data_IF_207503052611
#
_entry.id   IF_207503052611
#
_cell.length_a   1.000
_cell.length_b   1.000
_cell.length_c   1.000
_cell.angle_alpha   90.00
_cell.angle_beta   90.00
_cell.angle_gamma   90.00
#
_symmetry.space_group_name_H-M   'P 1'
#
loop_
_entity.id
_entity.type
_entity.pdbx_description
1 polymer ?
#
# COMPACT_ATOMS: atom_id res chain seq x y z
N UNK A 1 -73.48 0.53 4.74
CA UNK A 1 -72.93 1.20 4.00
C UNK A 1 -71.79 1.98 4.14
N UNK A 2 -70.16 1.23 3.92
CA UNK A 2 -69.18 2.47 4.29
C UNK A 2 -68.17 1.80 4.82
N UNK A 3 -67.23 1.10 3.87
CA UNK A 3 -66.15 0.58 4.05
C UNK A 3 -65.13 1.91 3.83
N UNK A 4 -64.21 2.29 4.60
CA UNK A 4 -63.02 2.41 4.17
C UNK A 4 -62.07 1.50 4.35
N UNK A 5 -61.04 0.95 3.54
CA UNK A 5 -60.36 0.00 3.42
C UNK A 5 -59.16 1.15 3.39
N UNK A 6 -58.09 1.32 4.05
CA UNK A 6 -56.70 1.79 4.79
C UNK A 6 -55.82 1.19 4.02
N UNK A 7 -55.33 1.32 2.89
CA UNK A 7 -54.11 0.69 2.36
C UNK A 7 -53.50 1.55 3.03
N UNK A 8 -52.21 0.39 3.81
CA UNK A 8 -51.08 0.69 4.15
C UNK A 8 -50.08 0.66 3.03
N UNK A 9 -49.50 1.75 2.65
CA UNK A 9 -48.09 1.57 1.25
C UNK A 9 -46.80 1.12 2.75
N UNK A 10 -46.12 -0.34 2.52
CA UNK A 10 -45.23 -0.33 3.23
C UNK A 10 -44.09 -0.09 2.57
N UNK A 11 -43.22 1.33 2.64
CA UNK A 11 -41.94 1.65 1.86
C UNK A 11 -40.99 0.88 2.53
N UNK A 12 -40.23 0.05 1.25
CA UNK A 12 -39.35 -0.91 1.54
C UNK A 12 -38.18 0.21 1.47
N UNK A 13 -37.06 0.60 2.40
CA UNK A 13 -36.16 1.48 2.85
C UNK A 13 -35.09 0.63 2.19
N UNK A 14 -34.78 0.59 0.64
CA UNK A 14 -33.23 -0.34 0.23
C UNK A 14 -32.43 1.02 1.23
N UNK A 15 -31.78 0.04 1.59
CA UNK A 15 -30.46 0.58 2.34
C UNK A 15 -29.41 -0.17 1.03
N UNK A 16 -28.44 1.27 0.30
CA UNK A 16 -27.50 0.55 -0.66
C UNK A 16 -26.89 0.08 -0.23
N UNK A 17 -26.60 -1.30 -0.59
CA UNK A 17 -25.29 -1.96 -0.39
C UNK A 17 -24.13 -1.21 -0.43
N UNK A 18 -23.49 -0.34 0.19
CA UNK A 18 -21.95 -0.12 -0.16
C UNK A 18 -21.20 -1.25 0.04
N UNK A 19 -20.62 -1.46 -1.64
CA UNK A 19 -20.01 -2.24 -1.81
C UNK A 19 -18.59 -1.78 -0.83
N UNK A 20 -18.04 -2.80 -0.24
CA UNK A 20 -16.74 -2.92 0.31
C UNK A 20 -15.75 -1.72 -0.67
N UNK A 21 -15.89 -0.23 0.17
CA UNK A 21 -14.79 0.24 -0.92
C UNK A 21 -13.28 -0.36 -1.06
N UNK A 22 -12.77 -0.21 -1.98
CA UNK A 22 -11.46 -0.79 -2.65
C UNK A 22 -10.59 -0.31 -1.82
N UNK A 23 -9.68 -1.23 -1.25
CA UNK A 23 -8.46 -0.74 -0.25
C UNK A 23 -7.50 0.54 -1.21
N UNK A 24 -7.68 1.76 -0.60
CA UNK A 24 -7.22 2.85 -1.02
C UNK A 24 -5.51 2.59 -1.77
N UNK A 25 -4.37 1.49 -1.34
CA UNK A 25 -3.55 1.47 -1.58
C UNK A 25 -3.69 -0.11 -2.86
N UNK A 26 -4.75 -0.17 -3.42
CA UNK A 26 -4.59 -1.39 -4.79
C UNK A 26 -4.27 -0.40 -6.07
N UNK A 27 -4.05 -0.96 -6.77
CA UNK A 27 -3.64 -0.62 -8.24
C UNK A 27 -2.16 -0.86 -8.68
N UNK A 28 -1.90 -0.23 -9.45
CA UNK A 28 -0.63 -0.14 -10.12
C UNK A 28 -0.15 1.74 -9.45
N UNK A 29 1.29 2.07 -9.07
CA UNK A 29 1.57 3.30 -8.78
C UNK A 29 3.03 3.64 -9.35
N UNK A 30 3.53 4.86 -10.02
CA UNK A 30 4.49 5.25 -11.02
C UNK A 30 5.05 5.94 -10.28
N UNK A 31 6.41 5.98 -10.25
CA UNK A 31 7.33 7.08 -9.84
C UNK A 31 6.66 8.81 -10.39
N UNK A 32 6.67 9.81 -9.60
CA UNK A 32 6.61 11.40 -9.90
C UNK A 32 8.12 11.96 -9.65
N UNK A 33 9.14 11.59 -10.40
CA UNK A 33 10.12 12.45 -10.21
C UNK A 33 10.16 13.48 -9.82
N UNK A 34 9.15 14.75 -10.71
CA UNK A 34 9.13 15.64 -10.44
C UNK A 34 8.87 16.44 -8.85
N UNK A 35 7.81 15.39 -8.23
CA UNK A 35 8.18 15.46 -6.75
C UNK A 35 8.78 14.82 -5.50
N UNK A 36 9.87 14.26 -6.33
CA UNK A 36 10.60 13.16 -5.81
C UNK A 36 11.47 14.39 -5.19
N UNK A 37 12.26 14.13 -3.92
CA UNK A 37 13.63 14.54 -3.43
C UNK A 37 15.08 14.49 -4.62
N UNK A 38 15.59 15.47 -5.14
CA UNK A 38 16.53 15.12 -6.25
C UNK A 38 17.40 14.85 -5.45
N UNK A 39 18.11 13.02 -6.58
CA UNK A 39 19.16 12.72 -6.16
C UNK A 39 19.00 10.89 -5.84
N UNK A 40 17.53 10.97 -5.35
CA UNK A 40 16.89 9.95 -4.58
C UNK A 40 16.21 8.44 -6.00
N UNK A 41 15.78 9.72 -6.75
CA UNK A 41 15.11 9.21 -7.92
C UNK A 41 15.89 7.87 -8.84
N UNK A 42 17.38 7.79 -8.55
CA UNK A 42 17.89 6.98 -9.54
C UNK A 42 17.88 5.52 -8.78
N UNK A 43 17.66 5.50 -7.32
CA UNK A 43 17.73 4.25 -6.09
C UNK A 43 16.12 3.92 -6.18
N UNK A 44 14.95 4.87 -6.80
CA UNK A 44 13.83 4.06 -6.22
C UNK A 44 13.45 3.06 -7.46
N UNK A 45 12.31 2.41 -7.12
CA UNK A 45 11.83 1.89 -8.49
C UNK A 45 10.88 2.44 -9.09
N UNK A 46 10.60 2.44 -10.34
CA UNK A 46 9.95 2.90 -11.08
C UNK A 46 8.22 3.12 -10.95
N UNK A 47 8.18 1.87 -10.50
CA UNK A 47 6.21 1.48 -10.09
C UNK A 47 6.57 0.26 -8.87
N UNK A 48 4.92 0.21 -8.42
CA UNK A 48 4.63 -0.99 -7.88
C UNK A 48 3.24 -1.02 -8.39
N UNK A 49 2.92 -2.10 -7.67
CA UNK A 49 1.56 -2.58 -8.20
C UNK A 49 1.15 -3.48 -6.53
N UNK A 50 0.28 -3.26 -6.17
CA UNK A 50 -0.49 -3.23 -4.54
C UNK A 50 -1.48 -3.92 -4.79
N UNK A 51 -1.61 -4.90 -3.93
CA UNK A 51 -3.30 -5.99 -3.64
C UNK A 51 -3.24 -5.88 -2.21
N UNK A 52 -4.30 -5.45 -1.74
CA UNK A 52 -4.59 -5.33 0.37
C UNK A 52 -5.78 -5.69 0.34
N UNK A 53 -5.91 -6.85 1.04
CA UNK A 53 -7.04 -7.41 1.46
C UNK A 53 -7.56 -6.61 2.67
N UNK A 54 -8.76 -6.56 2.87
CA UNK A 54 -9.12 -6.19 4.34
C UNK A 54 -8.83 -6.69 5.70
N UNK A 55 -8.39 -7.96 5.27
CA UNK A 55 -7.57 -8.80 6.40
C UNK A 55 -6.24 -8.40 6.82
N UNK A 56 -5.58 -7.71 5.83
CA UNK A 56 -4.26 -7.28 5.62
C UNK A 56 -3.46 -8.31 4.96
N UNK A 57 -3.68 -9.22 4.22
CA UNK A 57 -3.25 -9.95 3.35
C UNK A 57 -2.63 -9.10 2.32
N UNK A 58 -1.68 -8.74 2.05
CA UNK A 58 -0.77 -8.09 0.65
C UNK A 58 -0.17 -9.07 0.36
N UNK A 59 -0.38 -8.45 -1.51
CA UNK A 59 0.98 -8.57 -2.32
C UNK A 59 1.23 -7.04 -2.39
N UNK A 60 2.63 -7.64 -2.83
CA UNK A 60 3.61 -6.08 -3.14
C UNK A 60 4.42 -6.07 -4.32
N UNK A 61 4.25 -6.20 -5.32
CA UNK A 61 5.24 -5.89 -6.57
C UNK A 61 5.69 -4.72 -6.91
N UNK A 62 7.33 -5.52 -7.37
CA UNK A 62 7.99 -4.40 -8.06
C UNK A 62 7.86 -4.70 -9.91
N UNK A 63 7.18 -4.68 -10.70
CA UNK A 63 7.46 -4.91 -12.19
C UNK A 63 9.07 -5.37 -12.55
N UNK A 64 9.69 -3.71 -12.78
CA UNK A 64 10.78 -3.34 -13.39
C UNK A 64 11.47 -4.37 -12.48
N UNK A 65 12.10 -5.04 -11.45
CA UNK A 65 12.84 -5.80 -11.08
C UNK A 65 12.54 -7.45 -10.88
N UNK A 66 11.09 -7.91 -11.23
CA UNK A 66 10.37 -8.93 -11.26
C UNK A 66 10.22 -9.47 -9.79
N UNK A 67 10.11 -8.22 -8.66
CA UNK A 67 9.99 -8.68 -6.69
C UNK A 67 8.33 -9.29 -7.24
N UNK A 68 8.24 -9.61 -6.06
CA UNK A 68 7.36 -9.90 -5.69
C UNK A 68 7.15 -10.35 -4.11
N UNK A 69 6.40 -9.68 -3.13
CA UNK A 69 6.21 -10.50 -1.81
C UNK A 69 4.83 -10.75 -1.25
N UNK A 70 4.44 -11.33 -1.09
CA UNK A 70 3.39 -12.19 -0.25
C UNK A 70 3.01 -12.27 0.61
N UNK A 71 2.17 -11.81 2.11
CA UNK A 71 1.81 -12.12 3.20
C UNK A 71 1.05 -10.99 3.95
N UNK A 72 1.59 -10.72 5.40
CA UNK A 72 0.49 -9.69 5.52
C UNK A 72 1.05 -8.15 6.68
N UNK A 73 0.50 -7.85 6.35
CA UNK A 73 0.86 -6.17 7.16
C UNK A 73 0.25 -6.41 8.78
N UNK A 74 1.18 -7.43 9.15
CA UNK A 74 1.00 -7.48 10.32
C UNK A 74 2.90 -7.28 11.42
N UNK A 75 3.60 -6.79 10.72
CA UNK A 75 4.83 -6.43 11.07
C UNK A 75 5.41 -7.82 10.95
N UNK A 76 5.15 -9.19 10.26
CA UNK A 76 5.92 -10.38 10.51
C UNK A 76 6.86 -10.41 9.11
N UNK A 77 8.73 -10.98 9.11
CA UNK A 77 9.38 -10.60 7.83
C UNK A 77 8.81 -11.75 6.56
N UNK A 78 8.50 -10.71 5.69
CA UNK A 78 7.51 -11.90 4.12
C UNK A 78 9.50 -11.55 3.74
N UNK A 79 9.34 -12.80 2.62
CA UNK A 79 10.60 -13.33 1.88
C UNK A 79 10.12 -12.39 0.52
N UNK A 80 11.19 -11.53 0.14
CA UNK A 80 11.09 -10.96 -1.33
C UNK A 80 11.73 -11.93 -2.22
N UNK A 81 10.62 -12.36 -3.43
CA UNK A 81 11.07 -12.88 -4.55
C UNK A 81 11.87 -12.42 -5.85
N UNK A 82 12.71 -12.62 -6.33
CA UNK A 82 12.86 -11.75 -7.63
C UNK A 82 13.90 -13.23 -8.69
N UNK A 83 13.24 -13.40 -9.87
CA UNK A 83 13.85 -14.03 -10.77
C UNK A 83 15.04 -14.29 -10.63
N UNK A 84 16.01 -13.58 -10.70
CA UNK A 84 18.00 -13.79 -10.36
C UNK A 84 18.57 -12.40 -10.42
N UNK A 85 19.64 -12.59 -9.15
CA UNK A 85 19.61 -13.14 -8.62
C UNK A 85 18.69 -12.72 -7.15
N UNK A 86 18.40 -13.92 -6.47
CA UNK A 86 17.58 -14.28 -5.27
C UNK A 86 17.98 -13.29 -4.27
N UNK A 87 17.28 -12.09 -3.70
CA UNK A 87 17.98 -11.05 -3.33
C UNK A 87 18.21 -11.10 -1.53
N UNK A 88 17.83 -12.59 -1.14
CA UNK A 88 18.25 -12.95 0.21
C UNK A 88 17.49 -11.74 1.47
N UNK A 89 16.61 -10.90 0.89
CA UNK A 89 15.90 -9.99 1.83
C UNK A 89 14.74 -10.31 2.33
N UNK A 90 14.16 -9.70 3.55
CA UNK A 90 12.89 -9.59 3.96
C UNK A 90 12.36 -8.49 4.10
N UNK A 91 11.10 -8.54 3.99
CA UNK A 91 10.14 -7.25 3.86
C UNK A 91 9.16 -7.59 5.05
N UNK A 92 9.07 -6.74 5.89
CA UNK A 92 8.18 -6.19 7.06
C UNK A 92 7.31 -5.48 6.79
N UNK A 93 5.79 -5.28 6.94
CA UNK A 93 5.22 -4.46 6.61
C UNK A 93 4.12 -4.14 7.48
N UNK A 94 3.92 -3.15 8.52
CA UNK A 94 2.68 -2.33 9.35
C UNK A 94 1.56 -1.84 8.62
N UNK A 95 0.33 -1.96 9.13
CA UNK A 95 -0.63 -0.98 8.83
C UNK A 95 -0.54 -0.19 9.91
N UNK A 96 -0.92 1.08 10.14
CA UNK A 96 -0.96 2.14 11.15
C UNK A 96 -2.53 2.69 10.25
N UNK A 97 -3.70 1.91 10.24
CA UNK A 97 -4.47 2.38 9.95
C UNK A 97 -4.85 2.57 8.74
N UNK A 98 -5.93 2.85 7.35
CA UNK A 98 -5.99 2.75 5.99
C UNK A 98 -5.04 3.39 5.11
N UNK A 99 -4.49 4.51 5.38
CA UNK A 99 -3.58 5.60 4.91
C UNK A 99 -2.24 5.32 5.28
N UNK A 100 -1.74 4.33 6.23
CA UNK A 100 -0.11 4.06 6.44
C UNK A 100 0.23 3.52 6.63
N UNK A 101 1.45 2.58 5.91
CA UNK A 101 2.27 1.33 5.66
C UNK A 101 3.56 1.71 6.55
N UNK A 102 4.16 1.18 7.63
CA UNK A 102 5.36 1.22 7.61
C UNK A 102 6.02 -0.15 6.85
N UNK A 103 7.34 0.27 6.99
CA UNK A 103 8.47 -0.94 5.92
C UNK A 103 9.52 -1.31 6.64
N UNK A 104 10.36 -2.16 6.96
CA UNK A 104 11.28 -2.90 7.19
C UNK A 104 11.82 -3.83 6.50
N UNK A 105 13.24 -3.50 5.68
CA UNK A 105 13.63 -4.30 4.98
C UNK A 105 15.05 -5.06 5.45
N UNK A 106 14.94 -6.19 5.55
CA UNK A 106 16.69 -6.78 6.46
C UNK A 106 17.03 -8.10 5.65
N UNK A 107 18.91 -7.72 5.34
CA UNK A 107 18.89 -9.13 4.79
C UNK A 107 19.82 -9.84 5.50
N UNK A 108 19.37 -11.15 5.48
CA UNK A 108 19.98 -12.06 6.53
C UNK A 108 19.58 -11.77 7.68
N UNK A 109 17.98 -11.25 8.14
CA UNK A 109 17.81 -10.57 9.63
C UNK A 109 18.43 -9.33 10.55
N UNK A 110 19.46 -8.87 9.42
CA UNK A 110 19.90 -7.70 9.80
C UNK A 110 19.62 -6.81 9.05
N UNK A 111 18.16 -5.62 9.43
CA UNK A 111 17.58 -4.57 9.09
C UNK A 111 18.94 -4.00 7.85
N UNK A 112 18.13 -2.93 6.88
CA UNK A 112 19.09 -2.45 5.96
C UNK A 112 18.63 -1.45 5.34
N UNK A 113 17.37 -0.88 5.64
CA UNK A 113 16.35 -0.32 5.54
C UNK A 113 14.93 -0.06 6.21
N UNK A 114 14.25 1.33 6.21
CA UNK A 114 13.24 1.75 6.61
C UNK A 114 12.24 2.89 6.22
N UNK A 115 11.04 2.61 6.54
CA UNK A 115 10.20 3.43 5.40
C UNK A 115 8.99 3.55 6.03
N UNK A 116 8.90 5.01 6.07
CA UNK A 116 6.55 5.39 5.81
C UNK A 116 6.29 5.67 4.46
N UNK A 117 5.45 4.92 3.88
CA UNK A 117 4.59 5.40 3.23
C UNK A 117 3.18 5.78 3.94
N UNK A 118 2.64 7.18 3.10
CA UNK A 118 1.71 8.27 3.58
C UNK A 118 0.52 8.13 2.13
N UNK A 119 -0.45 7.76 2.12
CA UNK A 119 -1.14 7.86 1.22
C UNK A 119 -1.77 9.45 1.23
N UNK A 120 -1.79 9.86 -0.12
CA UNK A 120 -1.93 11.34 0.29
C UNK A 120 -2.97 11.33 -1.33
N UNK A 121 -4.11 12.73 -1.45
CA UNK A 121 -4.80 13.34 -1.94
C UNK A 121 -5.91 11.89 -2.61
N UNK A 122 -5.88 11.83 -1.41
CA UNK A 122 -7.40 10.63 -1.16
C UNK A 122 -7.14 9.67 -1.76
N UNK A 123 -5.49 9.52 -1.68
CA UNK A 123 -5.27 7.76 -2.49
C UNK A 123 -4.90 7.73 -3.88
N UNK A 124 -4.72 9.05 -4.39
CA UNK A 124 -4.00 9.25 -5.88
C UNK A 124 -2.63 9.31 -5.90
N UNK A 125 -2.03 9.51 -4.85
CA UNK A 125 -0.98 9.23 -4.24
C UNK A 125 -0.22 8.89 -3.34
N UNK A 126 1.02 8.48 -2.93
CA UNK A 126 1.98 8.21 -1.63
C UNK A 126 2.82 8.73 -1.77
N UNK A 127 3.40 9.17 -0.80
CA UNK A 127 5.00 9.46 -0.03
C UNK A 127 5.84 8.62 0.36
N UNK A 128 7.00 8.03 0.38
CA UNK A 128 7.71 7.18 0.52
C UNK A 128 8.41 7.97 1.36
N UNK A 129 9.19 7.91 2.48
CA UNK A 129 9.74 8.95 3.27
C UNK A 129 10.68 7.61 3.86
N UNK A 130 11.39 6.99 3.20
CA UNK A 130 12.79 6.00 3.36
C UNK A 130 14.04 6.22 3.75
N UNK A 131 14.90 5.42 4.34
CA UNK A 131 16.18 5.75 5.06
C UNK A 131 17.10 4.96 5.47
N UNK A 132 18.12 4.33 5.18
CA UNK A 132 18.98 3.41 5.46
C UNK A 132 18.89 3.09 7.04
N UNK A 133 18.68 1.75 7.91
CA UNK A 133 18.60 1.45 9.26
C UNK A 133 19.39 1.87 9.97
N UNK A 134 18.52 2.65 11.20
CA UNK A 134 19.04 3.73 12.21
C UNK A 134 19.59 4.69 11.79
N UNK A 135 19.85 5.24 10.60
CA UNK A 135 19.78 6.19 10.30
C UNK A 135 18.86 7.69 9.70
N UNK A 136 17.61 7.65 10.20
CA UNK A 136 16.55 8.96 10.01
C UNK A 136 17.41 9.79 9.21
N UNK A 137 18.45 10.64 9.63
CA UNK A 137 18.79 11.78 9.21
C UNK A 137 19.36 11.87 7.56
N UNK A 138 19.31 10.77 7.34
CA UNK A 138 19.56 10.62 5.92
C UNK A 138 18.38 10.14 5.11
N UNK A 139 17.32 10.57 5.82
CA UNK A 139 15.71 10.37 4.91
C UNK A 139 15.27 11.00 3.39
N UNK A 140 14.99 10.16 2.38
CA UNK A 140 14.53 10.43 1.30
C UNK A 140 13.10 10.53 1.49
N UNK A 141 12.70 11.72 0.37
CA UNK A 141 11.23 11.35 -0.29
C UNK A 141 11.00 11.23 -1.52
N UNK A 142 10.27 9.89 -1.72
CA UNK A 142 9.84 9.60 -2.91
C UNK A 142 8.14 9.63 -3.10
N UNK A 143 7.65 10.62 -4.18
CA UNK A 143 6.47 10.07 -4.83
C UNK A 143 5.79 9.56 -5.35
N UNK A 144 5.19 8.64 -5.15
CA UNK A 144 4.15 7.82 -6.30
C UNK A 144 2.51 8.23 -6.71
N UNK A 145 2.42 8.49 -8.06
CA UNK A 145 0.97 8.42 -8.43
C UNK A 145 0.48 7.19 -8.95
N UNK A 146 -1.07 7.03 -8.54
CA UNK A 146 -1.38 6.06 -8.95
C UNK A 146 -1.83 6.12 -10.68
N UNK A 147 -1.13 5.10 -11.79
CA UNK A 147 -2.34 4.56 -12.56
C UNK A 147 -3.74 5.10 -13.46
#
# INVERSE_FOLDING_TARGET
>A
MGYFLATMLLLASLVPATTPAENPWNGAWVLDASRSTPGITDQAAEGYRFTLQPDGQIKWEIPSLGEVVTGKTDGVPMEIHRTKPSPGLTLSVTAEGPEVLIYRVARSGKPVGEGRMTLVENGKAWVDISWPAGQPQYAGEVVYVKQ
#
